data_IF_392017220683
#
_entry.id   IF_392017220683
#
_cell.length_a   1.000
_cell.length_b   1.000
_cell.length_c   1.000
_cell.angle_alpha   90.00
_cell.angle_beta   90.00
_cell.angle_gamma   90.00
#
_symmetry.space_group_name_H-M   'P 1'
#
loop_
_entity.id
_entity.type
_entity.pdbx_description
1 polymer ?
#
# COMPACT_ATOMS: atom_id res chain seq x y z
N UNK A 1 -15.23 45.62 26.99
CA UNK A 1 -15.54 45.39 25.10
C UNK A 1 -14.70 44.14 24.56
N UNK A 2 -15.19 43.20 24.53
CA UNK A 2 -14.72 41.92 24.29
C UNK A 2 -15.86 41.07 24.17
N UNK A 3 -16.84 41.33 22.78
CA UNK A 3 -17.32 40.02 22.56
C UNK A 3 -18.07 39.96 20.55
N UNK A 4 -17.74 38.77 20.18
CA UNK A 4 -18.41 37.99 18.89
C UNK A 4 -17.27 38.81 17.82
N UNK A 5 -16.40 37.47 17.83
CA UNK A 5 -16.13 37.42 16.13
C UNK A 5 -15.69 35.70 16.28
N UNK A 6 -16.50 34.81 16.91
CA UNK A 6 -16.47 33.46 16.72
C UNK A 6 -17.42 32.50 16.64
N UNK A 7 -18.60 32.68 15.46
CA UNK A 7 -19.39 31.76 14.83
C UNK A 7 -19.22 31.52 13.77
N UNK A 8 -17.89 30.24 13.53
CA UNK A 8 -18.04 29.21 12.91
C UNK A 8 -16.90 28.53 13.13
N UNK A 9 -17.20 28.12 14.26
CA UNK A 9 -16.32 26.58 14.59
C UNK A 9 -17.40 25.24 14.02
N UNK A 10 -17.32 24.60 12.80
CA UNK A 10 -17.78 23.50 12.43
C UNK A 10 -17.42 22.61 13.61
N UNK A 11 -18.81 21.84 14.16
CA UNK A 11 -18.71 20.96 15.11
C UNK A 11 -18.22 19.96 14.50
N UNK A 12 -17.03 19.48 15.22
CA UNK A 12 -16.54 18.38 15.57
C UNK A 12 -16.99 17.47 15.29
N UNK A 13 -16.76 16.58 14.46
CA UNK A 13 -17.12 14.92 15.09
C UNK A 13 -16.37 14.17 15.77
N UNK A 14 -16.92 14.56 16.69
CA UNK A 14 -16.79 14.07 18.37
C UNK A 14 -17.19 12.64 17.89
N UNK A 15 -16.07 11.79 17.47
CA UNK A 15 -16.11 10.20 17.10
C UNK A 15 -16.85 9.43 18.62
N UNK A 16 -18.32 9.47 18.61
CA UNK A 16 -18.39 9.04 19.64
C UNK A 16 -17.72 7.33 19.29
N UNK A 17 -17.40 6.25 20.25
CA UNK A 17 -17.49 5.15 19.98
C UNK A 17 -18.57 4.55 19.65
N UNK A 18 -18.89 3.91 18.44
CA UNK A 18 -19.95 3.10 18.58
C UNK A 18 -19.79 1.78 19.73
N UNK A 19 -20.50 1.35 20.45
CA UNK A 19 -20.26 0.39 21.05
C UNK A 19 -19.75 -0.87 20.31
N UNK A 20 -18.35 -1.16 21.14
CA UNK A 20 -18.05 -2.01 20.00
C UNK A 20 -18.79 -3.43 19.75
N UNK A 21 -19.48 -3.36 18.70
CA UNK A 21 -20.63 -4.82 18.79
C UNK A 21 -19.63 -5.86 18.27
N UNK A 22 -19.77 -6.82 19.41
CA UNK A 22 -19.43 -8.08 18.83
C UNK A 22 -19.61 -8.55 17.42
N UNK A 23 -18.77 -8.74 17.01
CA UNK A 23 -18.80 -9.07 15.35
C UNK A 23 -19.72 -10.62 15.96
N UNK A 24 -20.76 -10.65 15.19
CA UNK A 24 -21.48 -11.68 15.16
C UNK A 24 -20.54 -12.73 14.66
N UNK A 25 -20.22 -13.94 15.14
CA UNK A 25 -19.23 -14.89 14.26
C UNK A 25 -19.60 -15.31 12.99
N UNK A 26 -20.92 -15.39 12.52
CA UNK A 26 -21.31 -15.09 11.42
C UNK A 26 -20.97 -14.19 10.30
N UNK A 27 -20.76 -12.75 10.77
CA UNK A 27 -20.29 -11.82 9.98
C UNK A 27 -18.85 -11.86 8.99
N UNK A 28 -18.24 -12.91 10.59
CA UNK A 28 -16.87 -12.93 10.77
C UNK A 28 -16.81 -14.12 9.36
N UNK A 29 -17.42 -15.23 9.01
CA UNK A 29 -17.36 -16.36 8.50
C UNK A 29 -17.74 -15.88 6.56
N UNK A 30 -18.72 -14.97 6.94
CA UNK A 30 -19.07 -14.10 5.08
C UNK A 30 -17.56 -13.79 5.01
N UNK A 31 -17.11 -12.51 5.76
CA UNK A 31 -15.82 -11.83 5.42
C UNK A 31 -14.74 -12.63 5.02
N UNK A 32 -14.56 -14.25 5.86
CA UNK A 32 -13.24 -15.27 5.59
C UNK A 32 -13.52 -15.87 4.30
N UNK A 33 -14.68 -16.08 4.05
CA UNK A 33 -15.04 -16.75 3.18
C UNK A 33 -15.27 -16.23 1.20
N UNK A 34 -14.99 -14.96 1.80
CA UNK A 34 -14.87 -13.58 0.29
C UNK A 34 -13.37 -13.49 0.76
N UNK A 35 -12.64 -13.39 1.70
CA UNK A 35 -11.24 -13.38 1.84
C UNK A 35 -10.57 -14.77 1.10
N UNK A 36 -11.19 -15.78 1.18
CA UNK A 36 -10.43 -17.04 0.97
C UNK A 36 -10.78 -16.97 -0.80
N UNK A 37 -11.76 -16.29 -1.40
CA UNK A 37 -12.16 -16.43 -2.49
C UNK A 37 -10.91 -16.22 -3.36
N UNK A 38 -10.85 -14.36 -3.11
CA UNK A 38 -10.02 -13.68 -3.37
C UNK A 38 -8.56 -13.31 -3.49
N UNK A 39 -7.91 -14.28 -2.19
CA UNK A 39 -7.12 -15.60 -1.83
C UNK A 39 -6.71 -16.43 -2.86
N UNK A 40 -7.49 -16.94 -3.29
CA UNK A 40 -7.42 -17.98 -4.33
C UNK A 40 -7.10 -17.28 -5.78
N UNK A 41 -8.05 -16.89 -5.73
CA UNK A 41 -7.64 -15.96 -7.34
C UNK A 41 -6.51 -15.47 -7.17
N UNK A 42 -6.12 -14.66 -6.09
CA UNK A 42 -4.49 -14.13 -6.21
C UNK A 42 -3.76 -15.08 -6.35
N UNK A 43 -3.89 -16.25 -5.94
CA UNK A 43 -2.58 -17.19 -6.26
C UNK A 43 -2.81 -18.19 -7.48
N UNK A 44 -3.46 -17.60 -8.40
CA UNK A 44 -3.37 -18.69 -9.68
C UNK A 44 -2.33 -17.71 -10.63
N UNK A 45 -1.50 -16.76 -10.14
CA UNK A 45 -0.73 -16.10 -10.81
C UNK A 45 0.30 -16.09 -10.77
N UNK A 46 1.77 -16.34 -11.12
CA UNK A 46 3.13 -16.51 -10.91
C UNK A 46 3.52 -14.78 -10.26
N UNK A 47 3.21 -13.29 -10.87
CA UNK A 47 3.40 -12.53 -10.81
C UNK A 47 2.80 -11.99 -9.04
N UNK A 48 1.64 -12.32 -8.94
CA UNK A 48 0.84 -12.13 -7.57
C UNK A 48 1.19 -12.33 -6.50
N UNK A 49 1.93 -14.06 -7.33
CA UNK A 49 2.23 -14.58 -5.80
C UNK A 49 3.93 -14.33 -5.46
N UNK A 50 4.24 -13.83 -6.75
CA UNK A 50 5.73 -13.20 -6.46
C UNK A 50 5.79 -11.75 -5.69
N UNK A 51 4.45 -10.92 -5.66
CA UNK A 51 4.19 -9.96 -4.69
C UNK A 51 3.69 -10.20 -3.16
N UNK A 52 3.36 -11.42 -3.15
CA UNK A 52 2.94 -12.15 -1.62
C UNK A 52 4.16 -12.56 -0.96
N UNK A 53 5.13 -12.98 -1.96
CA UNK A 53 6.14 -13.69 -1.40
C UNK A 53 7.10 -12.94 -1.70
N UNK A 54 7.45 -11.99 -2.30
CA UNK A 54 7.98 -10.88 -2.13
C UNK A 54 9.15 -10.59 -0.38
N UNK A 55 8.59 -10.42 0.20
CA UNK A 55 9.25 -10.46 1.97
C UNK A 55 10.07 -11.87 1.90
N UNK A 56 9.55 -12.74 1.49
CA UNK A 56 10.07 -14.32 1.46
C UNK A 56 11.03 -14.53 0.55
N UNK A 57 10.98 -14.10 -0.85
CA UNK A 57 11.88 -14.29 -2.05
C UNK A 57 13.39 -13.59 -1.53
N UNK A 58 13.67 -13.01 -0.70
CA UNK A 58 14.53 -12.50 0.06
C UNK A 58 14.95 -13.69 0.50
N UNK A 59 14.93 -14.53 1.56
CA UNK A 59 15.59 -15.83 2.01
C UNK A 59 15.28 -16.90 0.97
N UNK A 60 14.66 -16.82 -0.05
CA UNK A 60 14.74 -17.62 -0.95
C UNK A 60 16.22 -17.70 -2.06
N UNK A 61 15.96 -16.32 -2.03
CA UNK A 61 17.69 -15.65 -2.98
C UNK A 61 18.83 -16.25 -2.55
N UNK A 62 18.96 -15.50 -0.88
CA UNK A 62 20.30 -16.43 -0.04
C UNK A 62 20.28 -18.10 -0.21
N UNK A 63 19.01 -18.13 -0.50
CA UNK A 63 19.25 -20.45 -0.60
C UNK A 63 19.44 -20.57 -2.41
N UNK A 64 19.62 -19.29 -2.77
CA UNK A 64 20.03 -19.73 -4.16
C UNK A 64 18.66 -20.71 -5.25
N UNK A 65 17.35 -20.65 -4.45
CA UNK A 65 16.02 -20.38 -4.79
C UNK A 65 15.70 -19.16 -5.59
N UNK A 66 14.52 -19.64 -6.31
CA UNK A 66 13.36 -18.75 -6.67
C UNK A 66 11.83 -18.69 -5.98
N UNK A 67 10.97 -18.03 -6.34
CA UNK A 67 9.80 -17.93 -6.41
C UNK A 67 9.17 -18.90 -6.99
N UNK A 68 9.32 -19.83 -7.87
CA UNK A 68 8.82 -20.97 -8.46
C UNK A 68 8.64 -22.12 -6.79
N UNK A 69 9.20 -21.91 -6.00
CA UNK A 69 9.30 -23.20 -4.89
C UNK A 69 8.11 -23.19 -4.34
N UNK A 70 6.87 -21.86 -4.86
CA UNK A 70 5.83 -21.82 -4.17
C UNK A 70 4.59 -22.18 -5.84
N UNK A 71 5.65 -22.48 -6.83
CA UNK A 71 3.83 -22.96 -7.68
C UNK A 71 3.14 -24.03 -7.32
N UNK A 72 3.48 -24.71 -6.25
CA UNK A 72 2.37 -25.81 -5.78
C UNK A 72 1.27 -24.93 -4.79
N UNK A 73 0.90 -23.69 -4.87
CA UNK A 73 0.31 -22.37 -4.31
C UNK A 73 -0.44 -22.14 -5.40
N UNK A 74 -0.19 -22.86 -6.33
CA UNK A 74 -0.99 -22.43 -8.15
C UNK A 74 -2.19 -23.20 -7.96
N UNK A 75 -1.56 -24.36 -8.10
CA UNK A 75 -2.22 -25.64 -7.59
C UNK A 75 -3.31 -25.79 -6.50
N UNK A 76 -2.86 -25.39 -5.50
CA UNK A 76 -4.02 -25.32 -4.11
C UNK A 76 -4.96 -24.26 -4.22
N UNK A 77 -4.63 -22.78 -5.71
CA UNK A 77 -5.37 -21.94 -5.62
C UNK A 77 -7.06 -22.20 -6.18
N UNK A 78 -6.94 -23.06 -6.96
CA UNK A 78 -8.35 -24.11 -7.35
C UNK A 78 -9.10 -24.51 -6.35
N UNK A 79 -8.58 -24.98 -4.91
CA UNK A 79 -9.43 -25.71 -3.71
C UNK A 79 -9.76 -24.56 -2.74
N UNK A 80 -8.76 -23.50 -3.20
CA UNK A 80 -9.02 -21.88 -2.05
C UNK A 80 -9.95 -20.93 -2.61
N UNK A 81 -10.62 -21.02 -4.10
CA UNK A 81 -11.13 -20.68 -4.43
C UNK A 81 -12.63 -21.12 -4.12
N UNK A 82 -12.87 -22.57 -4.08
CA UNK A 82 -13.57 -24.05 -4.02
C UNK A 82 -14.28 -23.66 -2.45
N UNK A 83 -13.34 -23.83 -1.41
CA UNK A 83 -13.52 -23.37 0.04
C UNK A 83 -14.12 -22.24 0.45
N UNK A 84 -13.82 -21.01 -0.25
CA UNK A 84 -13.87 -19.56 -0.14
C UNK A 84 -15.36 -19.77 -0.61
N UNK A 85 -15.73 -20.27 -1.66
CA UNK A 85 -16.97 -19.96 -2.29
C UNK A 85 -18.21 -20.83 -1.45
N UNK A 86 -17.80 -22.18 -0.54
CA UNK A 86 -18.70 -22.75 -0.06
C UNK A 86 -18.87 -22.13 1.22
N UNK A 87 -17.66 -21.56 2.08
CA UNK A 87 -17.91 -20.78 3.32
C UNK A 87 -18.61 -19.68 2.76
N UNK A 88 -19.17 -18.85 1.42
CA UNK A 88 -19.23 -17.75 1.76
C UNK A 88 -20.80 -18.19 0.79
N UNK A 89 -20.96 -19.46 0.58
CA UNK A 89 -22.32 -19.90 0.08
C UNK A 89 -23.03 -20.58 1.36
N UNK A 90 -22.46 -20.91 2.31
CA UNK A 90 -23.19 -21.27 3.40
C UNK A 90 -23.72 -20.62 4.55
N UNK A 91 -22.40 -18.78 4.43
CA UNK A 91 -22.65 -17.84 4.92
C UNK A 91 -24.13 -17.23 4.35
N UNK A 92 -24.03 -17.23 3.64
CA UNK A 92 -25.19 -16.50 2.51
C UNK A 92 -26.61 -17.01 3.12
N UNK A 93 -26.81 -18.66 3.03
CA UNK A 93 -27.69 -18.98 3.17
C UNK A 93 -28.15 -19.09 4.52
N UNK A 94 -27.10 -19.19 5.71
CA UNK A 94 -27.46 -19.00 7.05
C UNK A 94 -27.43 -17.80 7.37
N UNK A 95 -27.11 -16.73 6.53
CA UNK A 95 -26.78 -15.07 7.31
C UNK A 95 -27.67 -14.33 6.30
N UNK A 96 -28.97 -14.70 5.61
CA UNK A 96 -29.52 -13.67 4.09
C UNK A 96 -29.57 -12.59 5.50
N UNK A 97 -29.67 -11.13 5.27
CA UNK A 97 -29.52 -10.20 6.42
C UNK A 97 -30.68 -9.72 5.77
N UNK A 98 -31.82 -9.67 6.94
CA UNK A 98 -33.04 -9.02 7.00
C UNK A 98 -33.37 -7.82 6.05
N UNK A 99 -33.78 -7.12 5.22
CA UNK A 99 -33.67 -6.14 4.57
C UNK A 99 -33.73 -5.41 4.90
N UNK A 100 -34.38 -4.65 6.39
CA UNK A 100 -33.94 -3.81 7.25
C UNK A 100 -32.56 -4.21 8.08
N UNK A 101 -32.03 -4.93 8.61
CA UNK A 101 -31.00 -5.22 9.05
C UNK A 101 -29.43 -4.63 7.74
N UNK A 102 -29.98 -5.04 6.64
CA UNK A 102 -28.67 -4.25 5.56
C UNK A 102 -29.05 -3.04 5.30
N UNK A 103 -30.60 -2.16 4.91
CA UNK A 103 -30.80 -1.21 4.58
C UNK A 103 -30.43 -0.01 6.25
N UNK A 104 -30.30 -0.61 7.51
CA UNK A 104 -30.01 0.16 8.93
C UNK A 104 -28.26 0.23 8.92
N UNK A 105 -27.46 -1.18 8.12
CA UNK A 105 -26.26 -1.26 8.22
C UNK A 105 -25.05 0.09 7.00
N UNK A 106 -26.28 0.34 5.63
CA UNK A 106 -25.49 0.99 5.00
C UNK A 106 -26.55 2.57 4.92
N UNK A 107 -27.15 2.92 5.20
CA UNK A 107 -27.59 4.20 5.80
C UNK A 107 -26.66 4.82 7.01
N UNK A 108 -25.93 4.31 7.44
CA UNK A 108 -24.65 4.75 8.46
C UNK A 108 -23.27 4.63 7.68
N UNK A 109 -23.04 4.02 6.58
CA UNK A 109 -21.90 4.71 5.99
C UNK A 109 -21.74 5.91 5.39
N UNK A 110 -20.95 6.09 6.46
CA UNK A 110 -20.29 7.71 5.96
C UNK A 110 -19.22 7.72 5.91
N UNK A 111 -18.71 8.30 4.57
CA UNK A 111 -17.52 8.58 3.56
C UNK A 111 -17.11 9.78 3.82
N UNK A 112 -16.12 10.09 4.56
CA UNK A 112 -15.58 11.83 4.75
C UNK A 112 -15.02 11.94 3.28
N UNK A 113 -15.76 13.23 3.15
CA UNK A 113 -15.25 14.14 2.06
C UNK A 113 -14.30 14.62 1.71
N UNK A 114 -13.17 13.98 0.33
CA UNK A 114 -12.43 14.45 0.11
C UNK A 114 -11.56 15.87 0.20
N UNK A 115 -11.04 16.61 0.20
CA UNK A 115 -10.09 17.27 1.14
C UNK A 115 -8.91 17.25 -0.20
N UNK A 116 -8.51 18.65 -0.32
CA UNK A 116 -7.54 19.40 -2.17
C UNK A 116 -6.64 18.56 -2.24
N UNK A 117 -5.53 17.83 -1.61
CA UNK A 117 -4.30 17.01 -2.02
C UNK A 117 -4.91 15.78 -2.31
N UNK A 118 -6.11 15.53 -1.17
CA UNK A 118 -6.62 13.93 -1.24
C UNK A 118 -7.11 13.63 -3.02
N UNK A 119 -7.92 14.93 -3.34
CA UNK A 119 -8.50 14.81 -4.33
C UNK A 119 -7.63 14.90 -5.62
N UNK A 120 -6.33 15.65 -5.42
CA UNK A 120 -5.41 15.74 -6.46
C UNK A 120 -4.81 14.43 -6.39
N UNK A 121 -4.49 13.72 -5.57
CA UNK A 121 -3.51 12.37 -5.40
C UNK A 121 -4.40 11.26 -5.99
N UNK A 122 -5.78 11.34 -6.03
CA UNK A 122 -6.66 10.09 -6.50
C UNK A 122 -6.77 10.57 -7.79
N UNK A 123 -7.06 12.00 -8.04
CA UNK A 123 -6.85 11.78 -9.90
C UNK A 123 -5.83 11.22 -10.00
N UNK A 124 -4.79 11.97 -10.25
CA UNK A 124 -3.35 11.20 -10.62
C UNK A 124 -3.01 9.74 -10.28
N UNK A 125 -3.43 8.94 -9.48
CA UNK A 125 -3.61 7.83 -9.43
C UNK A 125 -4.57 6.90 -10.74
N UNK A 126 -5.60 7.44 -10.66
CA UNK A 126 -6.62 7.29 -11.86
C UNK A 126 -5.80 7.47 -13.20
N UNK A 127 -5.16 8.50 -13.20
CA UNK A 127 -4.11 8.93 -14.68
C UNK A 127 -2.90 7.65 -14.50
N UNK A 128 -2.08 7.32 -13.68
CA UNK A 128 -1.42 5.82 -13.77
C UNK A 128 -2.28 5.17 -13.99
N UNK A 129 -3.11 4.38 -13.32
CA UNK A 129 -3.89 3.27 -13.94
C UNK A 129 -4.19 3.31 -15.42
N UNK A 130 -4.53 4.19 -15.99
CA UNK A 130 -4.97 4.58 -17.29
C UNK A 130 -3.70 4.18 -18.17
N UNK A 131 -2.52 5.02 -18.01
CA UNK A 131 -0.99 4.65 -18.46
C UNK A 131 -1.27 3.28 -17.99
N UNK A 132 -1.10 2.27 -17.52
CA UNK A 132 -0.89 1.06 -17.20
C UNK A 132 -1.78 0.30 -18.01
N UNK A 133 -3.23 0.33 -18.19
CA UNK A 133 -4.41 0.06 -19.06
C UNK A 133 -4.16 0.01 -20.59
N UNK A 134 -4.03 1.29 -20.74
CA UNK A 134 -3.29 1.60 -22.13
C UNK A 134 -2.34 0.55 -22.14
N UNK A 135 -0.65 0.81 -21.87
CA UNK A 135 0.40 0.07 -22.31
C UNK A 135 -0.03 -1.27 -22.25
N UNK A 136 -0.95 -1.91 -21.10
CA UNK A 136 -1.44 -3.56 -21.51
C UNK A 136 -2.34 -3.56 -22.48
N UNK A 137 -2.94 -2.77 -22.69
CA UNK A 137 -4.08 -3.52 -23.88
C UNK A 137 -3.18 -3.22 -25.54
N UNK A 138 -1.93 -2.07 -25.48
CA UNK A 138 -1.09 -1.98 -26.12
C UNK A 138 -0.16 -3.79 -26.65
N UNK A 139 0.47 -4.09 -25.46
CA UNK A 139 0.74 -5.12 -25.64
C UNK A 139 -0.28 -6.26 -25.78
N UNK A 140 -0.98 -6.47 -25.23
CA UNK A 140 -2.31 -7.46 -25.95
C UNK A 140 -2.50 -6.92 -27.36
N UNK A 141 -2.38 -5.81 -27.90
CA UNK A 141 -3.05 -6.08 -29.36
C UNK A 141 -1.48 -6.26 -30.33
N UNK A 142 -0.28 -7.05 -29.61
CA UNK A 142 0.59 -7.02 -30.20
C UNK A 142 1.75 -5.34 -30.54
N UNK A 143 1.32 -4.34 -30.45
CA UNK A 143 1.32 -3.14 -30.84
C UNK A 143 2.92 -2.50 -30.29
N UNK A 144 2.96 -3.62 -28.88
CA UNK A 144 4.13 -3.03 -27.97
C UNK A 144 4.82 -4.11 -27.35
N UNK A 145 5.93 -4.36 -27.40
CA UNK A 145 6.83 -5.77 -26.67
C UNK A 145 7.52 -5.08 -25.29
N UNK A 146 6.92 -4.02 -24.63
CA UNK A 146 7.56 -3.87 -23.29
C UNK A 146 7.00 -4.28 -21.88
N UNK A 147 7.52 -5.20 -21.65
CA UNK A 147 7.77 -5.91 -20.11
C UNK A 147 6.86 -5.32 -19.33
N UNK A 148 6.52 -6.17 -18.22
CA UNK A 148 6.02 -5.59 -16.95
C UNK A 148 7.08 -5.01 -16.02
N UNK A 149 7.14 -3.83 -15.84
CA UNK A 149 7.97 -3.29 -14.68
C UNK A 149 8.06 -3.64 -13.33
N UNK A 150 7.24 -4.83 -12.72
CA UNK A 150 7.25 -5.10 -11.58
C UNK A 150 8.57 -5.94 -11.08
N UNK A 151 8.82 -5.23 -9.79
CA UNK A 151 9.66 -5.43 -9.18
C UNK A 151 10.61 -6.90 -8.74
N UNK A 152 9.65 -8.01 -9.29
CA UNK A 152 9.53 -9.37 -9.47
C UNK A 152 10.11 -9.63 -10.70
N UNK A 153 9.94 -8.83 -11.84
CA UNK A 153 10.80 -9.38 -13.47
C UNK A 153 12.38 -8.67 -13.15
N UNK A 154 12.38 -7.85 -12.45
CA UNK A 154 13.58 -7.00 -12.14
C UNK A 154 14.34 -8.19 -11.25
N UNK A 155 13.87 -8.61 -10.26
CA UNK A 155 14.73 -9.79 -9.27
C UNK A 155 14.65 -10.80 -10.47
N UNK A 156 13.83 -11.64 -11.26
CA UNK A 156 13.92 -12.82 -12.12
C UNK A 156 14.84 -12.13 -13.00
N UNK A 157 15.05 -11.43 -13.70
CA UNK A 157 16.17 -11.20 -14.62
C UNK A 157 17.15 -11.18 -13.88
N UNK A 158 17.32 -10.34 -12.99
CA UNK A 158 18.77 -10.38 -12.33
C UNK A 158 19.47 -11.96 -12.10
N UNK A 159 18.43 -12.72 -11.51
CA UNK A 159 18.50 -14.21 -11.19
C UNK A 159 19.13 -14.69 -12.46
N UNK A 160 18.66 -14.52 -13.95
CA UNK A 160 18.96 -15.24 -14.81
C UNK A 160 20.45 -14.73 -15.37
N UNK A 161 20.95 -13.64 -14.42
CA UNK A 161 22.32 -13.28 -14.79
C UNK A 161 21.87 -12.08 -16.02
N UNK A 162 20.49 -11.18 -16.47
CA UNK A 162 20.57 -10.28 -17.52
C UNK A 162 19.89 -9.61 -16.82
N UNK A 163 20.29 -7.99 -17.57
CA UNK A 163 19.64 -6.89 -17.59
C UNK A 163 18.89 -6.57 -18.67
N UNK A 164 17.61 -5.86 -18.15
CA UNK A 164 16.78 -5.36 -19.27
C UNK A 164 16.17 -3.55 -18.92
N UNK A 165 14.92 -3.41 -19.68
CA UNK A 165 14.21 -2.30 -19.14
C UNK A 165 13.65 -2.51 -17.67
N UNK A 166 13.47 -3.62 -16.82
CA UNK A 166 12.88 -3.03 -15.14
C UNK A 166 14.16 -2.55 -14.80
N UNK A 167 15.40 -2.91 -15.02
CA UNK A 167 16.64 -2.23 -13.94
C UNK A 167 16.69 -1.21 -14.31
N UNK A 168 16.50 -0.21 -15.99
CA UNK A 168 16.61 1.23 -16.03
C UNK A 168 15.39 1.82 -15.42
N UNK A 169 14.30 1.20 -15.52
CA UNK A 169 13.11 1.46 -14.80
C UNK A 169 13.50 1.79 -13.29
N UNK A 170 13.84 1.16 -12.14
CA UNK A 170 14.36 0.65 -11.18
C UNK A 170 15.23 1.56 -10.68
N UNK A 171 16.12 1.71 -11.09
CA UNK A 171 17.16 2.71 -11.03
C UNK A 171 16.69 4.39 -11.05
N UNK A 172 15.70 4.48 -12.72
CA UNK A 172 15.30 5.58 -12.62
C UNK A 172 14.28 5.98 -10.98
N UNK A 173 13.22 4.88 -10.75
CA UNK A 173 12.49 5.14 -9.62
C UNK A 173 13.54 5.66 -8.22
N UNK A 174 14.76 4.85 -8.04
CA UNK A 174 15.59 5.23 -6.91
C UNK A 174 16.31 6.68 -7.09
N UNK A 175 16.64 6.87 -8.20
CA UNK A 175 16.79 8.48 -8.43
C UNK A 175 16.16 9.26 -7.90
N UNK A 176 14.87 8.95 -8.20
CA UNK A 176 13.29 9.90 -8.19
C UNK A 176 13.11 9.91 -6.63
N UNK A 177 13.09 8.75 -6.04
CA UNK A 177 13.29 8.16 -4.42
C UNK A 177 14.31 9.76 -3.97
N UNK A 178 15.63 9.83 -4.43
CA UNK A 178 16.63 10.81 -3.99
C UNK A 178 16.15 12.22 -4.08
N UNK A 179 15.32 12.47 -4.92
CA UNK A 179 14.85 13.97 -4.98
C UNK A 179 13.37 14.32 -4.48
N UNK A 180 12.35 13.27 -4.81
CA UNK A 180 11.46 13.25 -4.10
C UNK A 180 10.80 12.69 -2.52
N UNK A 181 12.11 12.16 -2.07
CA UNK A 181 11.43 11.07 -1.14
C UNK A 181 10.42 9.85 -2.08
N UNK A 182 9.90 9.99 -0.28
CA UNK A 182 8.92 8.46 -0.83
C UNK A 182 7.53 8.90 -1.46
N UNK A 183 7.35 10.04 -2.13
CA UNK A 183 6.37 10.92 -2.51
C UNK A 183 6.09 9.68 -4.00
N UNK A 184 6.63 8.95 -4.82
CA UNK A 184 6.44 7.68 -5.44
C UNK A 184 5.56 6.68 -4.90
N UNK A 185 5.75 6.69 -3.33
CA UNK A 185 4.54 5.36 -2.83
C UNK A 185 3.37 5.98 -2.40
N UNK A 186 3.37 6.89 -2.21
CA UNK A 186 1.93 8.11 -2.22
C UNK A 186 1.10 8.40 -3.88
N UNK A 187 1.83 8.90 -4.84
CA UNK A 187 1.40 9.10 -5.93
C UNK A 187 0.94 8.21 -7.16
N UNK A 188 2.62 7.25 -7.43
CA UNK A 188 2.79 6.67 -8.48
C UNK A 188 2.02 4.83 -8.14
N UNK A 189 2.38 4.24 -6.75
CA UNK A 189 2.17 3.23 -6.60
C UNK A 189 1.18 2.79 -6.78
N UNK A 190 0.51 1.33 -7.40
CA UNK A 190 -0.65 1.63 -7.42
C UNK A 190 -1.26 0.82 -6.48
N UNK A 191 -0.10 0.19 -5.15
CA UNK A 191 -1.19 -0.28 -4.43
C UNK A 191 -1.28 0.06 -3.34
N UNK A 192 -1.37 1.51 -3.48
CA UNK A 192 -1.37 2.85 -2.59
C UNK A 192 -3.29 3.28 -2.54
N UNK A 193 -3.92 3.31 -3.60
CA UNK A 193 -5.42 3.14 -3.86
C UNK A 193 -6.11 1.91 -3.01
N UNK A 194 -5.82 1.02 -3.37
CA UNK A 194 -5.90 -0.16 -2.38
C UNK A 194 -6.28 -0.16 -1.17
N UNK A 195 -5.00 0.04 -0.12
CA UNK A 195 -4.60 0.18 1.05
C UNK A 195 -5.30 1.44 1.51
N UNK A 196 -5.80 2.76 1.00
CA UNK A 196 -6.88 3.54 1.04
C UNK A 196 -8.03 3.24 1.25
N UNK A 197 -8.35 2.17 0.57
CA UNK A 197 -9.71 1.97 0.52
C UNK A 197 -10.18 0.88 1.25
N UNK A 198 -9.16 0.26 1.56
CA UNK A 198 -9.32 -0.67 2.56
C UNK A 198 -9.40 -0.21 3.85
N UNK A 199 -8.57 0.79 4.42
CA UNK A 199 -8.48 2.05 5.18
C UNK A 199 -10.02 2.52 5.41
N UNK A 200 -10.47 3.18 4.48
CA UNK A 200 -11.87 4.15 4.33
C UNK A 200 -12.93 2.59 4.55
N UNK A 201 -13.10 1.83 4.43
CA UNK A 201 -14.33 0.71 3.99
C UNK A 201 -13.92 -0.31 5.94
N UNK A 202 -12.76 0.01 6.86
CA UNK A 202 -13.25 -0.10 8.13
C UNK A 202 -13.27 0.73 8.70
N UNK A 203 -13.11 1.57 8.18
CA UNK A 203 -13.79 3.14 9.24
C UNK A 203 -15.16 3.50 8.82
N UNK A 204 -15.75 3.08 7.71
CA UNK A 204 -17.16 2.62 7.33
C UNK A 204 -17.69 1.78 8.54
N UNK A 205 -17.18 0.55 8.11
CA UNK A 205 -17.94 -0.25 9.22
C UNK A 205 -17.15 0.38 10.88
N UNK A 206 -17.11 1.14 11.21
CA UNK A 206 -17.19 2.04 12.71
C UNK A 206 -15.60 1.62 13.22
N UNK A 207 -14.78 0.83 12.21
CA UNK A 207 -13.33 0.43 13.00
C UNK A 207 -12.47 1.48 12.41
N UNK A 208 -11.22 2.10 13.13
CA UNK A 208 -10.62 3.29 13.11
C UNK A 208 -8.63 2.58 13.24
N UNK A 209 -8.67 2.16 12.22
CA UNK A 209 -7.21 1.50 11.70
C UNK A 209 -5.71 2.57 11.85
N UNK A 210 -6.39 3.55 12.33
CA UNK A 210 -5.27 5.01 12.78
C UNK A 210 -4.81 4.67 13.72
N UNK A 211 -5.50 4.27 14.73
CA UNK A 211 -5.27 3.76 15.98
C UNK A 211 -4.77 2.50 16.60
N UNK A 212 -4.58 2.09 15.04
CA UNK A 212 -3.69 0.45 15.75
C UNK A 212 -2.23 1.02 15.44
N UNK A 213 -1.11 0.71 16.45
CA UNK A 213 0.09 0.77 15.98
C UNK A 213 0.98 -0.51 16.62
N UNK A 214 1.14 -1.10 15.18
CA UNK A 214 1.77 -2.15 15.57
C UNK A 214 3.49 -1.80 15.68
N UNK A 215 4.38 -2.23 16.84
CA UNK A 215 5.06 -1.45 17.29
C UNK A 215 6.99 -1.88 17.10
N UNK A 216 6.41 -2.73 15.85
CA UNK A 216 7.82 -3.73 15.24
C UNK A 216 7.97 -2.69 14.38
N UNK A 217 8.49 -1.65 14.35
CA UNK A 217 9.06 -0.21 13.42
C UNK A 217 10.57 -1.03 12.64
N UNK A 218 11.00 -2.13 13.50
CA UNK A 218 12.40 -2.68 12.97
C UNK A 218 12.09 -3.63 11.88
N UNK A 219 11.06 -4.44 11.94
CA UNK A 219 10.68 -5.57 11.29
C UNK A 219 10.41 -5.46 9.75
N UNK A 220 10.37 -4.02 9.29
CA UNK A 220 10.61 -3.59 7.68
C UNK A 220 11.87 -3.44 7.30
N UNK A 221 13.06 -3.62 8.31
CA UNK A 221 14.33 -2.96 7.72
C UNK A 221 15.19 -4.32 8.15
N UNK A 222 14.62 -5.21 9.18
CA UNK A 222 14.97 -6.81 8.80
C UNK A 222 14.85 -7.29 7.59
N UNK A 223 13.08 -7.56 7.31
CA UNK A 223 12.78 -7.85 5.58
C UNK A 223 13.31 -6.84 4.61
N UNK A 224 13.79 -6.06 4.51
CA UNK A 224 14.04 -5.16 3.27
C UNK A 224 15.80 -6.04 3.45
N UNK A 225 16.81 -5.76 4.50
CA UNK A 225 18.15 -6.11 5.14
C UNK A 225 18.15 -8.13 4.23
N UNK A 226 17.00 -8.65 4.64
CA UNK A 226 17.20 -10.04 4.15
C UNK A 226 17.14 -10.25 1.86
N UNK A 227 15.93 -9.15 1.95
CA UNK A 227 15.86 -9.05 0.44
C UNK A 227 16.78 -8.34 -0.54
N UNK A 228 17.49 -7.49 0.31
CA UNK A 228 18.58 -6.94 -0.75
C UNK A 228 19.82 -7.44 -0.51
N UNK A 229 20.14 -8.04 0.44
CA UNK A 229 21.41 -9.24 0.78
C UNK A 229 20.86 -10.33 -0.05
N UNK A 230 20.08 -11.08 0.11
CA UNK A 230 19.55 -11.87 -0.73
C UNK A 230 20.11 -11.72 -2.24
N UNK A 231 19.38 -10.42 -2.96
CA UNK A 231 19.78 -10.24 -4.20
C UNK A 231 21.48 -9.91 -4.17
N UNK A 232 21.94 -9.23 -3.61
CA UNK A 232 23.42 -9.09 -4.24
C UNK A 232 24.09 -10.16 -4.06
N UNK A 233 24.10 -11.11 -2.78
CA UNK A 233 24.60 -12.05 -2.89
C UNK A 233 24.51 -13.20 -4.04
N UNK A 234 22.92 -13.41 -4.55
CA UNK A 234 22.97 -14.35 -5.30
C UNK A 234 23.91 -13.47 -7.02
N UNK A 235 23.74 -11.98 -6.90
CA UNK A 235 24.83 -11.52 -8.19
C UNK A 235 25.93 -11.50 -8.06
N UNK A 236 26.77 -11.57 -7.01
CA UNK A 236 27.72 -11.78 -6.40
C UNK A 236 28.28 -13.43 -7.08
N UNK A 237 27.25 -14.23 -6.62
CA UNK A 237 27.50 -15.59 -6.95
C UNK A 237 27.41 -16.13 -8.76
N UNK A 238 26.14 -15.17 -9.32
CA UNK A 238 25.96 -15.45 -10.95
C UNK A 238 26.66 -14.19 -11.37
N UNK A 239 28.26 -13.54 -11.43
CA UNK A 239 29.13 -12.54 -11.42
C UNK A 239 29.08 -13.00 -13.30
N UNK A 240 30.09 -14.28 -13.22
CA UNK A 240 30.67 -14.57 -14.61
C UNK A 240 29.22 -15.33 -15.48
N UNK A 241 28.22 -15.69 -15.01
CA UNK A 241 27.25 -15.31 -16.12
C UNK A 241 26.18 -14.37 -16.81
N UNK A 242 27.22 -13.05 -15.98
CA UNK A 242 25.79 -12.13 -15.70
C UNK A 242 26.18 -11.36 -17.72
N UNK A 243 25.17 -11.24 -18.63
CA UNK A 243 25.28 -11.20 -19.46
C UNK A 243 23.92 -9.61 -19.69
N UNK A 244 24.97 -8.73 -20.35
CA UNK A 244 24.19 -7.20 -20.58
C UNK A 244 23.12 -7.26 -21.99
N UNK A 245 22.64 -8.70 -22.21
CA UNK A 245 21.64 -8.58 -22.85
C UNK A 245 20.16 -8.00 -22.89
N UNK A 246 20.13 -6.55 -23.15
CA UNK A 246 18.32 -6.46 -23.26
C UNK A 246 17.53 -7.17 -23.62
N UNK A 247 16.96 -8.02 -22.35
CA UNK A 247 16.23 -8.67 -22.47
C UNK A 247 14.75 -8.13 -22.28
N UNK A 248 13.53 -8.44 -23.40
CA UNK A 248 12.55 -7.87 -23.22
C UNK A 248 11.21 -8.40 -22.00
N UNK A 249 11.84 -8.48 -20.84
CA UNK A 249 11.43 -9.08 -19.68
C UNK A 249 10.72 -10.17 -19.94
N UNK A 250 9.33 -11.00 -19.15
CA UNK A 250 8.77 -12.45 -19.17
C UNK A 250 7.43 -11.65 -19.92
N UNK A 251 7.13 -12.81 -21.05
CA UNK A 251 5.35 -12.49 -21.43
C UNK A 251 5.07 -11.99 -20.30
N UNK A 252 4.31 -11.01 -20.39
CA UNK A 252 3.19 -10.94 -19.16
C UNK A 252 2.25 -11.19 -20.10
N UNK A 253 1.32 -12.74 -19.33
CA UNK A 253 0.09 -12.90 -19.82
C UNK A 253 -1.29 -12.01 -19.81
N UNK A 254 -2.29 -12.33 -20.49
CA UNK A 254 -3.29 -11.57 -20.75
C UNK A 254 -3.80 -10.22 -19.73
N UNK A 255 -4.44 -9.51 -20.07
CA UNK A 255 -4.71 -8.04 -19.55
C UNK A 255 -5.18 -8.36 -18.17
N UNK A 256 -6.10 -9.55 -17.63
CA UNK A 256 -6.04 -9.97 -16.48
C UNK A 256 -5.50 -10.19 -15.26
N UNK A 257 -4.38 -10.39 -15.35
CA UNK A 257 -3.35 -10.97 -14.40
C UNK A 257 -3.10 -9.31 -13.61
N UNK A 258 -2.65 -8.06 -14.25
CA UNK A 258 -2.57 -6.66 -13.59
C UNK A 258 -3.71 -6.66 -12.70
N UNK A 259 -5.06 -6.78 -13.27
CA UNK A 259 -6.32 -6.23 -12.67
C UNK A 259 -6.40 -7.41 -11.42
N UNK A 260 -5.88 -8.53 -11.49
CA UNK A 260 -5.99 -9.76 -10.64
C UNK A 260 -5.15 -9.81 -9.74
N UNK A 261 -4.11 -8.83 -9.87
CA UNK A 261 -2.90 -7.95 -8.56
C UNK A 261 -3.58 -7.16 -7.73
N UNK A 262 -4.14 -6.64 -8.52
CA UNK A 262 -4.63 -5.34 -7.69
C UNK A 262 -6.10 -5.53 -6.83
N UNK A 263 -6.88 -6.47 -7.56
CA UNK A 263 -8.11 -7.21 -7.21
C UNK A 263 -7.56 -8.24 -6.12
N UNK A 264 -6.87 -8.71 -5.90
CA UNK A 264 -5.70 -9.21 -4.33
C UNK A 264 -5.66 -8.89 -3.53
N UNK A 265 -4.61 -8.26 -3.69
CA UNK A 265 -3.69 -7.10 -3.30
C UNK A 265 -5.27 -7.13 -1.96
N UNK A 266 -6.01 -6.56 -2.58
CA UNK A 266 -7.56 -6.14 -1.69
C UNK A 266 -7.99 -6.68 -0.50
N UNK A 267 -8.28 -7.51 -0.36
CA UNK A 267 -8.82 -8.56 1.02
C UNK A 267 -7.57 -8.77 2.05
N UNK A 268 -6.30 -8.67 1.15
CA UNK A 268 -5.05 -9.08 1.99
C UNK A 268 -4.55 -7.56 2.95
N UNK A 269 -4.69 -6.38 2.08
CA UNK A 269 -4.68 -4.98 2.69
C UNK A 269 -5.52 -4.60 3.77
N UNK A 270 -7.15 -4.77 3.76
CA UNK A 270 -7.74 -5.26 4.18
C UNK A 270 -7.73 -6.38 5.41
N UNK A 271 -7.19 -6.55 5.52
CA UNK A 271 -7.13 -8.28 6.23
C UNK A 271 -5.54 -7.70 7.51
N UNK A 272 -4.52 -7.08 6.99
CA UNK A 272 -3.40 -6.42 7.28
C UNK A 272 -3.88 -5.19 8.15
N UNK A 273 -4.57 -4.55 7.53
CA UNK A 273 -5.19 -2.91 7.85
C UNK A 273 -6.05 -3.20 9.07
N UNK A 274 -6.57 -4.09 9.29
CA UNK A 274 -7.73 -4.52 10.15
C UNK A 274 -7.01 -5.04 11.75
N UNK A 275 -6.07 -5.83 11.32
CA UNK A 275 -5.09 -6.06 12.80
C UNK A 275 -3.88 -5.25 12.79
N UNK A 276 -3.42 -4.59 12.04
CA UNK A 276 -1.68 -4.06 11.93
C UNK A 276 -1.82 -2.66 12.07
N UNK A 277 -3.18 -2.31 11.37
CA UNK A 277 -3.54 -0.60 10.81
C UNK A 277 -3.33 -0.10 9.79
N UNK A 278 -3.14 1.17 9.66
CA UNK A 278 -3.37 1.75 8.33
C UNK A 278 -2.16 1.56 7.31
N UNK A 279 -2.13 0.91 6.05
CA UNK A 279 -0.76 0.66 5.67
C UNK A 279 0.17 -0.49 5.70
N UNK A 280 -0.36 -1.16 6.35
CA UNK A 280 0.67 -2.14 7.22
C UNK A 280 1.45 -3.21 6.31
N UNK A 281 0.73 -3.35 4.80
CA UNK A 281 1.89 -3.70 4.15
C UNK A 281 3.21 -2.67 3.45
N UNK A 282 3.24 -1.60 3.22
CA UNK A 282 3.93 -0.45 3.67
C UNK A 282 5.05 0.23 4.59
N UNK A 283 4.20 -0.72 5.66
CA UNK A 283 5.13 -0.28 7.27
C UNK A 283 5.75 -1.62 7.63
N UNK A 284 5.44 -2.56 7.05
CA UNK A 284 6.17 -3.71 7.91
C UNK A 284 6.84 -4.81 6.87
N UNK A 285 6.07 -4.87 6.09
CA UNK A 285 6.37 -5.95 4.59
C UNK A 285 6.87 -5.63 3.97
N UNK A 286 6.92 -4.41 3.12
CA UNK A 286 7.48 -3.88 1.77
C UNK A 286 9.05 -3.95 1.76
N UNK A 287 9.84 -4.87 1.04
CA UNK A 287 11.36 -4.90 1.12
C UNK A 287 11.73 -2.94 0.26
N UNK A 288 11.13 -3.26 -0.84
CA UNK A 288 11.19 -1.41 -1.68
C UNK A 288 11.13 -0.41 -0.55
N UNK A 289 9.60 -0.08 0.19
CA UNK A 289 9.30 0.38 1.00
C UNK A 289 10.36 0.89 2.33
N UNK A 290 10.86 -0.32 3.13
CA UNK A 290 12.29 -0.21 3.87
C UNK A 290 13.18 0.52 3.19
N UNK A 291 13.78 0.16 2.23
CA UNK A 291 14.76 0.65 1.35
C UNK A 291 14.77 2.08 1.32
N UNK A 292 13.39 2.29 0.92
CA UNK A 292 12.79 3.75 0.33
C UNK A 292 12.84 4.56 1.55
N UNK A 293 12.28 4.01 2.91
CA UNK A 293 12.79 4.74 4.14
C UNK A 293 13.87 5.47 4.34
N UNK A 294 14.92 4.81 4.06
CA UNK A 294 16.32 5.31 4.80
C UNK A 294 16.88 6.06 3.45
N UNK A 295 16.68 6.03 2.31
CA UNK A 295 16.84 7.12 1.47
C UNK A 295 16.25 8.29 1.22
N UNK A 296 14.49 8.34 1.53
CA UNK A 296 13.60 9.23 1.99
C UNK A 296 14.25 10.63 2.77
N UNK A 297 15.09 10.25 3.79
CA UNK A 297 15.96 10.89 4.59
C UNK A 297 16.50 12.09 3.95
N UNK A 298 16.79 11.99 2.85
CA UNK A 298 18.07 12.50 2.20
C UNK A 298 16.90 13.47 1.15
N UNK A 299 15.87 13.00 0.88
CA UNK A 299 14.64 13.51 -0.22
C UNK A 299 14.63 14.94 -0.15
N UNK A 300 14.27 15.53 -1.28
CA UNK A 300 14.65 17.12 -1.16
C UNK A 300 13.19 17.32 -0.66
N UNK A 301 11.98 16.76 -1.38
CA UNK A 301 10.14 16.76 -1.16
C UNK A 301 10.28 16.38 -0.05
N UNK A 302 9.56 17.78 1.27
CA UNK A 302 9.53 17.52 2.68
C UNK A 302 8.06 18.17 3.02
N UNK A 303 7.20 17.73 3.86
CA UNK A 303 6.21 18.77 4.71
C UNK A 303 6.89 19.41 5.46
N UNK A 304 6.48 20.45 5.49
CA UNK A 304 6.96 22.04 5.89
C UNK A 304 5.85 22.25 7.15
N UNK A 305 6.50 22.63 8.05
CA UNK A 305 5.80 22.95 9.34
C UNK A 305 6.06 24.52 9.49
N UNK A 306 4.71 25.59 9.68
CA UNK A 306 5.14 27.12 10.42
C UNK A 306 4.63 26.72 11.84
N UNK A 307 5.81 26.71 12.76
CA UNK A 307 5.00 27.11 14.13
C UNK A 307 4.24 28.17 14.32
N UNK A 308 4.62 28.98 14.26
CA UNK A 308 3.79 30.58 14.45
C UNK A 308 2.23 30.34 14.16
N UNK A 309 1.94 29.81 13.09
CA UNK A 309 0.47 28.97 12.87
C UNK A 309 0.19 27.94 13.84
N UNK A 310 0.71 26.95 14.37
CA UNK A 310 0.67 25.61 14.80
C UNK A 310 -0.38 25.81 15.94
N UNK A 311 -1.42 25.19 16.15
CA UNK A 311 -2.01 25.25 17.33
C UNK A 311 -2.05 23.79 18.15
N UNK A 312 -1.26 23.07 18.06
CA UNK A 312 -0.74 21.56 19.16
C UNK A 312 -2.10 21.12 18.89
N UNK A 313 -2.70 21.13 18.02
CA UNK A 313 -4.44 20.17 17.70
C UNK A 313 -4.12 19.02 17.69
N UNK A 314 -3.09 18.28 17.42
CA UNK A 314 -2.61 16.92 17.40
C UNK A 314 -3.39 16.20 15.90
N UNK A 315 -4.21 16.82 15.26
CA UNK A 315 -4.96 16.26 14.20
C UNK A 315 -3.97 15.74 13.12
N UNK A 316 -2.85 16.22 12.88
CA UNK A 316 -1.96 15.81 11.61
C UNK A 316 -1.39 14.05 12.05
N UNK A 317 -1.01 14.05 13.58
CA UNK A 317 -0.86 13.13 13.89
C UNK A 317 -1.86 11.68 13.60
N UNK A 318 -3.05 12.10 14.12
CA UNK A 318 -4.42 10.97 14.04
C UNK A 318 -4.67 10.90 12.52
N UNK A 319 -4.19 11.52 11.71
CA UNK A 319 -4.77 11.37 10.22
C UNK A 319 -3.96 11.19 9.55
N UNK A 320 -2.29 10.77 10.01
CA UNK A 320 -1.48 10.07 9.49
C UNK A 320 -1.23 8.26 9.06
N UNK A 321 -1.12 8.20 7.75
CA UNK A 321 -1.96 6.85 7.39
C UNK A 321 -0.84 5.80 7.66
N UNK A 322 0.65 6.46 7.62
CA UNK A 322 1.78 6.12 7.87
C UNK A 322 2.71 5.98 9.32
N UNK A 323 1.19 6.91 10.18
CA UNK A 323 1.92 6.46 11.87
C UNK A 323 3.17 7.54 12.13
N UNK A 324 3.54 8.39 11.59
CA UNK A 324 4.53 9.56 11.56
C UNK A 324 4.09 10.28 12.87
N UNK A 325 4.79 10.69 14.11
CA UNK A 325 4.72 11.02 14.85
C UNK A 325 5.24 12.88 14.60
N UNK A 326 4.45 13.42 13.92
CA UNK A 326 4.43 14.91 13.48
C UNK A 326 4.42 15.88 14.81
N UNK A 327 4.25 15.67 15.66
CA UNK A 327 4.50 16.42 17.05
C UNK A 327 6.08 16.62 17.40
N UNK A 328 6.67 15.90 17.24
CA UNK A 328 7.74 15.43 17.64
C UNK A 328 8.59 16.67 16.92
N UNK A 329 8.61 16.58 15.40
CA UNK A 329 9.17 17.99 14.89
C UNK A 329 8.99 18.88 15.46
N UNK A 330 7.86 19.20 15.84
CA UNK A 330 7.07 20.52 16.31
C UNK A 330 8.63 21.11 17.75
N UNK A 331 8.46 20.04 18.44
CA UNK A 331 8.69 19.74 19.71
C UNK A 331 10.04 20.14 20.19
N UNK A 332 11.07 18.90 19.09
CA UNK A 332 12.09 19.30 18.47
C UNK A 332 12.75 20.69 18.05
N UNK A 333 11.74 21.42 17.40
CA UNK A 333 12.39 22.78 16.93
C UNK A 333 12.69 22.67 15.53
N UNK A 334 12.20 21.52 14.63
CA UNK A 334 12.35 21.52 13.24
C UNK A 334 11.10 22.15 12.60
N UNK A 335 11.41 22.04 11.52
CA UNK A 335 10.76 23.29 10.50
C UNK A 335 10.11 22.51 9.58
N UNK A 336 10.43 21.00 9.16
CA UNK A 336 10.72 20.09 8.03
C UNK A 336 10.60 18.43 9.40
N UNK A 337 9.48 17.71 8.28
CA UNK A 337 9.18 16.08 9.07
C UNK A 337 10.23 15.56 8.17
N UNK A 338 11.28 14.97 8.75
CA UNK A 338 12.47 13.98 8.19
C UNK A 338 12.05 12.38 8.71
N UNK A 339 11.29 12.32 9.01
CA UNK A 339 10.66 10.88 8.88
C UNK A 339 10.69 9.86 7.82
N UNK A 340 11.65 8.59 8.07
CA UNK A 340 11.77 7.62 6.42
C UNK A 340 10.40 6.95 6.04
N UNK A 341 9.58 7.22 7.13
CA UNK A 341 7.94 6.80 6.86
C UNK A 341 6.88 7.23 6.23
N UNK A 342 7.72 9.03 6.01
CA UNK A 342 6.26 9.88 5.73
C UNK A 342 7.01 9.87 4.06
N UNK A 343 5.71 9.50 3.95
CA UNK A 343 5.76 8.78 2.56
C UNK A 343 5.27 10.51 1.22
N UNK A 344 5.01 11.64 1.86
CA UNK A 344 4.57 13.03 1.22
C UNK A 344 3.51 12.72 0.60
N UNK A 345 2.03 12.59 1.57
CA UNK A 345 1.03 12.09 0.67
C UNK A 345 -0.19 13.46 0.65
N UNK A 346 0.36 14.35 1.64
CA UNK A 346 -0.43 15.39 1.97
C UNK A 346 -1.61 15.25 3.13
N UNK A 347 -1.82 14.26 3.46
CA UNK A 347 -3.28 13.33 4.24
C UNK A 347 -3.31 14.92 5.58
N UNK A 348 -1.78 15.45 6.27
CA UNK A 348 -1.76 15.61 7.19
C UNK A 348 -1.76 17.28 6.78
N UNK A 349 -1.80 18.20 5.59
CA UNK A 349 -1.82 18.92 5.06
C UNK A 349 -3.11 19.70 4.92
N UNK A 350 -4.26 18.40 4.17
CA UNK A 350 -5.35 18.76 4.79
C UNK A 350 -5.95 18.56 5.71
N UNK A 351 -5.69 17.84 6.60
CA UNK A 351 -6.42 17.71 8.02
C UNK A 351 -6.04 19.24 8.71
N UNK A 352 -5.03 19.25 8.57
CA UNK A 352 -4.83 21.29 9.38
C UNK A 352 -5.55 21.98 9.45
N UNK A 353 -6.40 22.64 10.37
CA UNK A 353 -7.28 23.49 10.36
C UNK A 353 -6.47 24.84 10.01
N UNK A 354 -5.98 25.39 10.61
CA UNK A 354 -4.82 26.06 10.92
C UNK A 354 -3.67 26.80 9.30
N UNK A 355 -3.75 25.75 8.94
CA UNK A 355 -2.74 25.56 7.18
C UNK A 355 -1.18 25.88 7.86
N UNK A 356 -1.15 24.90 9.26
CA UNK A 356 0.33 25.38 9.65
C UNK A 356 1.22 24.04 8.65
N UNK A 357 1.21 23.65 7.75
CA UNK A 357 1.52 22.19 7.31
C UNK A 357 1.37 22.34 5.65
N UNK A 358 2.61 22.70 5.18
CA UNK A 358 2.46 22.31 3.47
C UNK A 358 3.70 21.75 2.92
N UNK A 359 3.50 21.35 1.82
CA UNK A 359 4.98 20.82 0.97
C UNK A 359 5.77 21.78 0.89
N UNK A 360 7.08 21.24 0.58
CA UNK A 360 8.54 22.82 0.61
C UNK A 360 9.25 22.18 0.57
N UNK A 361 10.53 22.53 -0.30
CA UNK A 361 11.73 21.50 -0.84
C UNK A 361 12.67 22.15 0.26
N UNK A 362 13.64 20.67 0.76
CA UNK A 362 14.76 21.25 1.49
C UNK A 362 14.02 20.82 3.27
N UNK A 363 15.53 20.32 3.66
CA UNK A 363 15.62 19.93 5.00
C UNK A 363 15.85 20.80 6.42
#
# INVERSE_FOLDING_TARGET
>A
MSAKIFEHVSPVMEFTPLPARRVNGKRALLVLGIFIIFFGIASTTKEILGCITLPLGGILYLLGTNTQIFSPLIEISKYLIMIGVFITVTALIFLIPTKEEFNKDIGRVHFPKWKTWKTRRTFFQFFIYGIIIFHILLVASGKSSIPSICPQSFTDLTLKGSFGIPFLFWIAVFLLVLIFGRALCSWVCVYTPVQEQSALLLTAVGKNPNNKKFNHKKLIYVITAIFWVGIIFNVIRNLDKLNFKMNNGLDVGPLWLFFAGVVTMFPMTIFLTNYFGNRSFCKYLCPLGGLMSVYSKFGLLKIKMDKGKCTDCKRCDKNCQMGVEIEKYRTNGETSIKDGNCIVCGDCVDSCPSKALKFGIGG
#
